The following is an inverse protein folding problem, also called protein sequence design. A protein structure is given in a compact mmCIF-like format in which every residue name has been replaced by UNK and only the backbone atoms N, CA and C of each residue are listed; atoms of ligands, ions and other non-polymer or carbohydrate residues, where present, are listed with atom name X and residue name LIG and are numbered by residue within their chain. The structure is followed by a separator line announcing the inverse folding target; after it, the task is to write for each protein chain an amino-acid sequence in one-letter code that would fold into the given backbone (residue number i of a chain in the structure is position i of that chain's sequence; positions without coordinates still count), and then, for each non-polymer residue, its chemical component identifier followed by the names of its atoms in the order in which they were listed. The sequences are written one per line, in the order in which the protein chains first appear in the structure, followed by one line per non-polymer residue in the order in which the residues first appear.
data_IF_162936477299
#
_entry.id   IF_162936477299
#
_cell.length_a   1.000
_cell.length_b   1.000
_cell.length_c   1.000
_cell.angle_alpha   90.00
_cell.angle_beta   90.00
_cell.angle_gamma   90.00
#
_symmetry.space_group_name_H-M   'P 1'
#
loop_
_entity.id
_entity.type
_entity.pdbx_description
1 polymer ?
#
# COMPACT_ATOMS: atom_id res chain seq x y z
N UNK A 1 2.14 53.16 72.90
CA UNK A 1 1.22 53.67 71.78
C UNK A 1 1.30 53.67 70.31
N UNK A 2 0.54 52.74 69.94
CA UNK A 2 0.33 52.53 68.86
C UNK A 2 -0.26 50.85 68.19
N UNK A 3 -1.26 51.16 68.35
CA UNK A 3 -1.83 50.09 67.71
C UNK A 3 -2.19 49.66 66.02
N UNK A 4 -1.30 48.69 65.53
CA UNK A 4 -1.41 48.31 64.43
C UNK A 4 -2.55 47.06 64.03
N UNK A 5 -3.27 47.11 63.63
CA UNK A 5 -4.12 46.32 62.83
C UNK A 5 -3.72 45.22 61.98
N UNK A 6 -3.62 44.22 62.19
CA UNK A 6 -3.08 42.62 61.29
C UNK A 6 -4.33 42.44 60.21
N UNK A 7 -4.52 42.68 59.16
CA UNK A 7 -5.34 42.42 58.30
C UNK A 7 -4.98 41.49 57.65
N UNK A 8 -5.69 40.17 58.08
CA UNK A 8 -5.61 38.29 57.39
C UNK A 8 -6.16 38.55 55.61
N UNK A 9 -4.98 38.21 54.79
CA UNK A 9 -5.38 37.62 53.87
C UNK A 9 -5.48 36.36 53.47
N UNK A 10 -6.93 35.96 54.06
CA UNK A 10 -7.09 34.35 53.19
C UNK A 10 -6.48 33.96 52.07
N UNK A 11 -5.38 33.17 51.88
CA UNK A 11 -4.78 32.74 50.52
C UNK A 11 -5.97 31.46 50.39
N UNK A 12 -6.77 31.36 49.02
CA UNK A 12 -7.07 30.07 48.97
C UNK A 12 -6.24 29.24 48.11
N UNK A 13 -6.26 28.16 48.46
CA UNK A 13 -5.52 27.19 47.89
C UNK A 13 -6.49 26.28 46.49
N UNK A 14 -5.83 27.21 45.82
CA UNK A 14 -6.03 26.50 44.43
C UNK A 14 -6.06 24.45 44.41
N UNK A 15 -6.09 24.42 44.32
CA UNK A 15 -5.78 22.69 44.21
C UNK A 15 -5.95 22.27 42.63
N UNK A 16 -4.78 22.61 42.05
CA UNK A 16 -4.59 21.81 40.39
C UNK A 16 -4.63 20.71 40.33
N UNK A 17 -5.72 20.16 40.21
CA UNK A 17 -6.20 18.42 39.69
C UNK A 17 -5.52 18.81 38.40
N UNK A 18 -4.14 18.02 38.47
CA UNK A 18 -3.39 17.52 37.41
C UNK A 18 -3.84 16.44 37.73
N UNK A 19 -4.56 16.24 36.09
CA UNK A 19 -5.34 14.98 35.35
C UNK A 19 -3.73 14.56 34.62
N UNK A 20 -3.23 13.32 34.78
CA UNK A 20 -2.42 13.17 34.04
C UNK A 20 -3.09 12.22 32.66
N UNK A 21 -3.34 12.67 31.57
CA UNK A 21 -4.32 12.17 31.08
C UNK A 21 -2.52 11.16 30.37
N UNK A 22 -2.78 10.16 30.76
CA UNK A 22 -2.12 8.83 30.72
C UNK A 22 -2.70 8.80 29.06
N UNK A 23 -1.35 8.78 28.33
CA UNK A 23 -2.07 8.23 26.85
C UNK A 23 -1.95 6.65 27.09
N UNK A 24 -3.80 6.15 27.00
CA UNK A 24 -3.72 5.12 26.61
C UNK A 24 -3.03 4.50 25.53
N UNK A 25 -2.19 4.26 25.34
CA UNK A 25 -1.59 3.17 24.29
C UNK A 25 -2.58 2.22 24.28
N UNK A 26 -3.26 2.51 23.14
CA UNK A 26 -4.16 1.36 22.35
C UNK A 26 -3.10 0.15 22.52
N UNK A 27 -3.48 -1.10 22.97
CA UNK A 27 -2.51 -2.21 23.24
C UNK A 27 -3.21 -2.52 21.63
N UNK A 28 -2.39 -2.41 21.03
CA UNK A 28 -2.30 -3.10 19.50
C UNK A 28 -2.82 -4.34 19.45
N UNK A 29 -4.42 -4.32 19.28
CA UNK A 29 -4.56 -5.94 18.73
C UNK A 29 -4.13 -6.72 18.12
N UNK A 30 -2.97 -6.95 18.15
CA UNK A 30 -2.07 -8.02 17.06
C UNK A 30 -3.20 -8.92 16.18
N UNK A 31 -3.41 -8.81 15.20
CA UNK A 31 -3.91 -9.95 13.88
C UNK A 31 -4.01 -10.92 13.21
N UNK A 32 -2.25 -11.04 13.69
CA UNK A 32 -1.88 -12.23 13.43
C UNK A 32 -1.23 -12.72 14.75
N UNK A 33 -1.23 -13.87 14.83
CA UNK A 33 -0.46 -15.14 16.26
C UNK A 33 0.64 -15.77 15.12
N UNK A 34 1.92 -15.62 15.89
CA UNK A 34 3.20 -16.83 15.83
C UNK A 34 2.76 -18.21 15.89
N UNK A 35 2.69 -18.82 14.90
CA UNK A 35 2.39 -20.08 15.00
C UNK A 35 3.96 -21.13 14.77
N UNK A 36 4.17 -22.24 15.49
CA UNK A 36 5.24 -23.09 15.32
C UNK A 36 5.33 -23.45 13.57
N UNK A 37 6.71 -23.15 13.41
CA UNK A 37 7.38 -23.63 12.27
C UNK A 37 6.59 -25.06 11.39
N UNK A 38 5.75 -24.94 10.35
CA UNK A 38 5.38 -26.18 9.73
C UNK A 38 6.75 -26.98 9.01
N UNK A 39 7.89 -26.59 8.30
CA UNK A 39 8.59 -26.98 7.71
C UNK A 39 10.00 -27.25 9.06
N UNK A 40 9.41 -27.47 10.23
CA UNK A 40 10.81 -27.76 11.14
C UNK A 40 11.47 -28.95 10.64
N UNK A 41 11.44 -30.09 10.08
CA UNK A 41 11.75 -30.91 9.79
C UNK A 41 12.73 -30.63 8.18
N UNK A 42 12.57 -29.58 7.08
CA UNK A 42 13.36 -29.17 6.62
C UNK A 42 14.72 -28.80 7.20
N UNK A 43 15.54 -29.23 6.35
CA UNK A 43 17.21 -28.78 6.64
C UNK A 43 17.19 -27.53 6.75
N UNK A 44 16.60 -26.37 5.64
CA UNK A 44 17.10 -25.07 5.34
C UNK A 44 16.25 -24.42 6.39
N UNK A 45 15.11 -25.27 6.63
CA UNK A 45 14.07 -24.19 7.66
C UNK A 45 14.41 -24.89 9.36
N UNK A 46 15.08 -25.61 9.71
CA UNK A 46 15.26 -25.93 10.73
C UNK A 46 15.92 -24.81 12.24
N UNK A 47 16.18 -23.88 11.89
CA UNK A 47 16.90 -23.41 13.02
C UNK A 47 15.41 -21.81 13.22
N UNK A 48 14.21 -22.18 12.31
CA UNK A 48 13.36 -20.97 12.17
C UNK A 48 12.49 -21.65 13.61
N UNK A 49 11.61 -20.69 14.47
CA UNK A 49 10.88 -21.18 15.51
C UNK A 49 9.83 -20.97 15.22
N UNK A 50 9.40 -19.83 14.74
CA UNK A 50 8.28 -18.77 14.63
C UNK A 50 7.94 -18.48 13.07
N UNK A 51 6.77 -18.96 12.80
CA UNK A 51 6.39 -18.61 11.44
C UNK A 51 4.57 -17.80 11.23
N UNK A 52 4.23 -17.10 10.71
CA UNK A 52 3.17 -16.49 10.42
C UNK A 52 2.87 -16.38 8.62
N UNK A 53 1.73 -16.88 8.38
CA UNK A 53 1.24 -16.66 7.07
C UNK A 53 0.77 -15.78 6.81
N UNK A 54 1.34 -14.84 5.74
CA UNK A 54 0.56 -13.08 5.70
C UNK A 54 -0.87 -13.89 4.66
N UNK A 55 -1.91 -13.07 4.52
CA UNK A 55 -2.77 -12.83 3.52
C UNK A 55 -3.02 -14.63 2.83
N UNK A 56 -2.61 -15.72 3.67
CA UNK A 56 -2.59 -16.73 2.13
C UNK A 56 -1.41 -16.95 1.16
N UNK A 57 -0.73 -15.34 1.13
CA UNK A 57 0.64 -15.79 -0.29
C UNK A 57 1.77 -15.23 0.13
N UNK A 58 1.86 -14.97 1.49
CA UNK A 58 3.88 -14.69 2.11
C UNK A 58 4.13 -15.14 3.13
N UNK A 59 4.93 -15.98 3.58
CA UNK A 59 5.08 -16.57 4.31
C UNK A 59 6.31 -16.14 5.76
N UNK A 60 6.56 -15.36 6.49
CA UNK A 60 7.19 -15.15 7.40
C UNK A 60 8.22 -16.17 8.46
N UNK A 61 9.17 -16.47 8.36
CA UNK A 61 9.92 -17.53 9.41
C UNK A 61 11.10 -16.82 10.18
N UNK A 62 10.93 -17.02 11.52
CA UNK A 62 11.93 -16.41 12.16
C UNK A 62 12.51 -17.29 13.41
N UNK A 63 14.02 -17.23 13.41
CA UNK A 63 14.60 -17.69 14.53
C UNK A 63 14.45 -17.15 15.69
N UNK A 64 14.29 -18.26 16.97
CA UNK A 64 14.12 -18.12 18.43
C UNK A 64 14.33 -16.93 19.05
N UNK A 65 15.17 -16.33 18.47
CA UNK A 65 15.95 -15.23 19.07
C UNK A 65 15.36 -14.02 18.71
N UNK A 66 14.58 -14.14 17.38
CA UNK A 66 13.89 -12.57 17.24
C UNK A 66 12.71 -12.30 18.40
N UNK A 67 12.52 -11.38 18.75
CA UNK A 67 11.49 -10.69 19.75
C UNK A 67 10.26 -11.19 18.92
N UNK A 68 9.05 -11.23 19.79
CA UNK A 68 8.00 -11.37 18.87
C UNK A 68 7.23 -10.33 18.04
N UNK A 69 7.09 -9.11 18.58
CA UNK A 69 6.50 -8.17 18.36
C UNK A 69 7.63 -7.41 16.67
N UNK A 70 9.13 -7.92 17.07
CA UNK A 70 9.61 -7.76 15.67
C UNK A 70 9.01 -8.60 13.90
N UNK A 71 8.77 -9.70 14.50
CA UNK A 71 7.91 -10.69 13.76
C UNK A 71 6.22 -10.28 13.56
N UNK A 72 5.63 -9.63 14.16
CA UNK A 72 4.29 -9.30 14.08
C UNK A 72 4.40 -8.06 13.42
N UNK A 73 5.67 -7.37 13.74
CA UNK A 73 5.44 -5.74 12.48
C UNK A 73 5.95 -6.45 11.00
N UNK A 74 6.64 -7.27 10.88
CA UNK A 74 6.93 -7.74 9.33
C UNK A 74 6.01 -8.29 9.09
N UNK A 75 4.62 -8.54 9.88
CA UNK A 75 3.65 -9.46 9.27
C UNK A 75 2.84 -8.12 8.64
N UNK A 76 2.37 -7.44 9.57
CA UNK A 76 1.89 -5.95 9.40
C UNK A 76 2.14 -5.08 8.28
N UNK A 77 3.09 -4.81 8.44
CA UNK A 77 4.02 -3.95 7.17
C UNK A 77 3.84 -4.57 5.76
N UNK A 78 4.10 -6.59 6.30
CA UNK A 78 3.98 -6.98 4.83
C UNK A 78 2.12 -7.01 3.99
N UNK A 79 1.57 -7.12 4.77
CA UNK A 79 -0.15 -6.98 5.04
C UNK A 79 -0.96 -5.60 4.46
N UNK A 80 -0.21 -4.70 4.96
CA UNK A 80 -0.40 -3.41 4.61
C UNK A 80 -0.40 -2.76 3.36
N UNK A 81 1.10 -3.52 2.82
CA UNK A 81 1.49 -3.81 1.31
C UNK A 81 1.06 -4.16 0.53
N UNK A 82 0.48 -5.45 0.91
CA UNK A 82 -0.66 -6.01 -0.11
C UNK A 82 -2.25 -6.02 -0.15
N UNK A 83 -2.56 -5.28 1.23
CA UNK A 83 -4.10 -4.82 1.13
C UNK A 83 -3.99 -3.54 1.76
N UNK A 84 -3.92 -2.41 0.78
CA UNK A 84 -3.62 -1.04 1.39
C UNK A 84 -4.80 -0.89 1.32
N UNK A 85 -6.65 -0.76 1.22
CA UNK A 85 -6.69 -0.31 1.84
C UNK A 85 -7.42 -1.01 3.02
N UNK A 86 -6.99 -2.14 3.76
CA UNK A 86 -7.09 -3.00 5.26
C UNK A 86 -8.73 -3.75 5.21
N UNK A 87 -9.05 -4.23 4.10
CA UNK A 87 -10.43 -4.85 4.10
C UNK A 87 -10.40 -6.10 4.44
N UNK A 88 -8.84 -6.50 4.08
CA UNK A 88 -8.45 -8.23 4.77
C UNK A 88 -8.26 -8.87 3.48
N UNK A 89 -8.52 -8.56 2.58
CA UNK A 89 -8.13 -9.04 0.95
C UNK A 89 -6.89 -8.63 0.41
N UNK A 90 -6.55 -9.37 -0.59
CA UNK A 90 -4.99 -8.62 -1.35
C UNK A 90 -5.99 -7.95 -2.46
N UNK A 91 -5.65 -6.70 -2.73
CA UNK A 91 -5.69 -5.44 -3.74
C UNK A 91 -5.99 -6.07 -4.84
N UNK A 92 -4.39 -7.43 -5.57
CA UNK A 92 -4.38 -7.82 -6.54
C UNK A 92 -4.52 -9.43 -6.54
N UNK A 93 -5.49 -9.60 -7.01
CA UNK A 93 -5.91 -11.04 -6.77
C UNK A 93 -4.38 -11.83 -7.58
N UNK A 94 -4.25 -11.35 -8.90
CA UNK A 94 -3.37 -12.08 -9.93
C UNK A 94 -1.76 -12.11 -8.75
N UNK A 95 -1.43 -11.20 -8.00
CA UNK A 95 -0.17 -10.58 -7.25
C UNK A 95 -0.38 -12.51 -5.94
N UNK A 96 -1.41 -12.10 -5.21
CA UNK A 96 -2.06 -13.14 -4.30
C UNK A 96 -1.53 -14.13 -4.98
N UNK A 97 -1.78 -14.54 -6.00
CA UNK A 97 -1.51 -15.76 -6.61
C UNK A 97 -0.53 -16.19 -7.02
N UNK A 98 -0.02 -15.46 -7.57
CA UNK A 98 1.65 -15.48 -8.02
C UNK A 98 2.70 -15.83 -7.11
N UNK A 99 2.38 -14.80 -6.09
CA UNK A 99 3.49 -14.86 -4.71
C UNK A 99 3.00 -16.59 -4.11
N UNK A 100 1.77 -17.00 -3.65
CA UNK A 100 1.84 -18.14 -3.26
C UNK A 100 2.18 -19.34 -4.07
N UNK A 101 1.78 -18.84 -5.18
CA UNK A 101 2.33 -20.09 -6.30
C UNK A 101 4.00 -20.16 -6.45
N UNK A 102 4.60 -19.35 -6.10
CA UNK A 102 5.88 -19.28 -5.77
C UNK A 102 6.68 -19.64 -4.22
N UNK A 103 6.04 -19.31 -3.68
CA UNK A 103 6.13 -19.82 -2.08
C UNK A 103 7.03 -18.33 -1.54
N UNK A 104 6.21 -17.04 -2.06
CA UNK A 104 7.08 -16.15 -1.24
C UNK A 104 7.24 -16.30 0.03
N UNK A 105 8.35 -15.87 0.81
CA UNK A 105 8.81 -15.54 1.80
C UNK A 105 9.71 -14.55 2.10
N UNK A 106 10.15 -14.51 3.73
CA UNK A 106 10.73 -13.70 4.28
C UNK A 106 11.54 -14.15 5.34
N UNK A 107 12.23 -14.78 5.26
CA UNK A 107 13.45 -15.36 7.20
C UNK A 107 13.87 -14.02 7.54
N UNK A 108 13.99 -14.03 8.92
CA UNK A 108 14.32 -13.16 9.70
C UNK A 108 15.41 -13.91 10.43
N UNK A 109 16.52 -13.26 10.60
CA UNK A 109 18.02 -14.18 10.63
C UNK A 109 18.07 -12.89 12.06
N UNK A 110 19.03 -13.45 13.12
CA UNK A 110 19.44 -13.05 14.49
C UNK A 110 20.26 -11.44 13.64
N UNK A 111 21.15 -11.93 12.66
CA UNK A 111 22.17 -10.98 12.38
C UNK A 111 23.00 -11.50 10.56
N UNK A 112 23.61 -10.50 10.49
CA UNK A 112 23.85 -10.92 9.04
C UNK A 112 25.35 -11.92 8.74
N UNK A 113 25.44 -12.88 7.76
CA UNK A 113 26.46 -14.02 8.33
C UNK A 113 26.06 -14.95 9.45
N UNK A 114 24.99 -14.92 9.99
CA UNK A 114 24.48 -16.04 11.28
C UNK A 114 24.70 -17.66 10.75
N UNK A 115 25.14 -18.47 11.20
CA UNK A 115 25.06 -19.81 11.33
C UNK A 115 23.39 -20.65 10.65
N UNK A 116 22.13 -20.02 10.93
CA UNK A 116 21.29 -19.77 10.73
C UNK A 116 21.00 -19.69 8.96
N UNK A 117 21.19 -18.48 8.95
CA UNK A 117 21.62 -17.89 7.27
C UNK A 117 22.63 -18.58 6.66
N UNK A 118 23.54 -18.84 6.91
CA UNK A 118 24.38 -19.81 5.96
C UNK A 118 23.42 -21.23 5.57
N UNK A 119 22.85 -22.17 6.44
CA UNK A 119 22.31 -23.15 6.97
C UNK A 119 20.84 -22.96 5.67
N UNK A 120 20.35 -22.42 5.50
CA UNK A 120 19.07 -21.97 4.98
C UNK A 120 20.04 -21.64 3.71
N UNK A 121 20.45 -20.55 3.13
CA UNK A 121 21.07 -20.57 2.04
C UNK A 121 22.17 -22.00 1.58
N UNK A 122 22.30 -22.75 2.24
CA UNK A 122 22.78 -24.02 1.64
C UNK A 122 22.14 -24.97 1.26
N UNK A 123 20.68 -25.23 1.45
CA UNK A 123 19.70 -26.14 1.80
C UNK A 123 18.29 -26.01 0.94
N UNK A 124 17.90 -23.96 0.92
CA UNK A 124 17.32 -23.68 0.18
C UNK A 124 16.70 -23.92 -1.04
N UNK A 125 16.58 -24.57 -2.19
CA UNK A 125 16.20 -25.03 -3.21
C UNK A 125 15.05 -24.17 -4.13
N UNK A 126 14.14 -23.14 -3.24
CA UNK A 126 13.15 -22.32 -3.87
C UNK A 126 13.49 -21.03 -4.46
N UNK A 127 12.65 -20.55 -5.35
CA UNK A 127 12.76 -18.97 -5.77
C UNK A 127 12.01 -18.28 -4.61
N UNK A 128 11.38 -18.11 -4.17
CA UNK A 128 10.66 -17.74 -3.22
C UNK A 128 11.15 -16.56 -1.77
N UNK A 129 12.54 -16.83 -1.95
CA UNK A 129 13.01 -16.00 -0.92
C UNK A 129 13.90 -14.41 -1.58
N UNK A 130 13.33 -13.83 -2.24
CA UNK A 130 13.93 -12.33 -3.07
C UNK A 130 14.27 -11.61 -1.60
N UNK A 131 14.11 -11.24 -0.41
CA UNK A 131 14.85 -10.69 -0.01
C UNK A 131 15.06 -11.00 1.63
N UNK A 132 15.80 -10.74 2.60
CA UNK A 132 15.89 -11.24 4.26
C UNK A 132 15.80 -10.11 4.87
N UNK A 133 15.60 -9.98 6.37
CA UNK A 133 15.15 -9.41 7.19
C UNK A 133 16.82 -9.77 8.17
N UNK A 134 16.73 -8.82 9.23
CA UNK A 134 17.70 -8.75 10.12
C UNK A 134 17.58 -8.27 11.70
N UNK A 135 16.89 -8.80 12.72
CA UNK A 135 16.75 -8.32 14.05
C UNK A 135 16.85 -7.26 14.18
N UNK A 136 18.14 -6.45 14.00
CA UNK A 136 18.44 -5.31 14.74
C UNK A 136 18.05 -4.21 13.72
N UNK A 137 17.63 -4.42 12.17
CA UNK A 137 16.77 -3.64 10.91
C UNK A 137 15.48 -3.95 11.08
N UNK A 138 14.84 -4.22 12.37
CA UNK A 138 13.37 -3.99 11.94
C UNK A 138 12.97 -3.14 13.43
N UNK A 139 12.49 -1.56 12.87
CA UNK A 139 12.07 -1.44 14.21
C UNK A 139 10.33 -0.60 14.78
N UNK A 140 9.51 -1.72 14.98
CA UNK A 140 8.30 -1.59 14.88
C UNK A 140 7.77 -0.17 15.41
N UNK A 141 8.70 0.90 15.82
CA UNK A 141 7.92 2.05 16.31
C UNK A 141 7.87 3.33 15.07
N UNK A 142 9.30 2.91 14.41
CA UNK A 142 9.23 3.73 13.08
C UNK A 142 8.95 2.66 11.58
N UNK A 143 7.83 2.78 11.38
CA UNK A 143 8.05 1.39 10.16
C UNK A 143 8.11 2.13 9.08
N UNK A 144 9.41 1.83 8.01
CA UNK A 144 9.92 2.04 7.25
C UNK A 144 10.82 3.50 6.89
N UNK A 145 11.06 3.75 8.25
CA UNK A 145 11.48 4.96 8.86
C UNK A 145 13.50 4.64 7.80
N UNK A 146 14.25 5.13 7.38
CA UNK A 146 15.46 4.82 6.47
C UNK A 146 16.38 4.73 7.07
N UNK A 147 17.02 4.23 7.47
CA UNK A 147 18.38 3.36 8.20
C UNK A 147 17.96 3.11 9.96
N UNK A 148 16.46 2.95 9.90
CA UNK A 148 15.95 2.47 11.58
C UNK A 148 15.69 1.56 10.81
N UNK A 149 14.05 0.91 9.90
CA UNK A 149 13.39 -0.02 9.72
C UNK A 149 13.46 -0.26 8.32
N UNK A 150 14.00 -1.47 7.55
CA UNK A 150 14.24 -1.98 6.59
C UNK A 150 13.12 -3.25 6.07
N UNK A 151 11.76 -3.18 6.88
CA UNK A 151 10.99 -3.93 6.73
C UNK A 151 10.20 -3.85 5.76
N UNK A 152 9.64 -2.00 5.39
CA UNK A 152 8.95 -2.11 4.16
C UNK A 152 9.39 -2.75 3.12
N UNK A 153 11.00 -1.97 2.77
CA UNK A 153 12.43 -2.28 1.74
C UNK A 153 12.25 -3.71 1.61
N UNK A 154 12.43 -4.24 2.13
CA UNK A 154 12.56 -6.30 1.67
C UNK A 154 11.35 -6.87 1.68
N UNK A 155 10.12 -6.14 2.19
CA UNK A 155 8.58 -6.64 1.81
C UNK A 155 8.26 -6.07 0.74
N UNK A 156 8.95 -5.03 0.27
CA UNK A 156 8.50 -4.43 -1.36
C UNK A 156 9.41 -5.29 -2.73
N UNK A 157 10.33 -5.15 -1.96
CA UNK A 157 11.33 -6.52 -2.86
C UNK A 157 11.11 -7.51 -3.18
N UNK A 158 10.65 -8.57 -2.12
CA UNK A 158 9.74 -9.95 -2.34
C UNK A 158 8.41 -9.62 -3.01
N UNK A 159 7.33 -8.61 -2.98
CA UNK A 159 6.29 -8.43 -3.42
C UNK A 159 6.78 -7.65 -5.14
N UNK A 160 8.04 -7.40 -5.46
CA UNK A 160 7.98 -6.81 -6.82
C UNK A 160 8.71 -7.87 -7.24
N UNK A 161 9.99 -8.59 -6.78
CA UNK A 161 10.60 -9.29 -7.81
C UNK A 161 10.01 -10.86 -7.93
N UNK A 162 9.13 -11.26 -7.34
CA UNK A 162 8.70 -12.77 -7.17
C UNK A 162 6.94 -12.52 -7.75
N UNK A 163 6.51 -11.15 -7.73
CA UNK A 163 4.90 -10.87 -7.86
C UNK A 163 4.81 -9.88 -8.86
N UNK A 164 4.89 -8.99 -8.85
CA UNK A 164 4.79 -7.75 -10.07
C UNK A 164 5.78 -7.98 -11.21
N UNK A 165 6.97 -8.76 -11.80
CA UNK A 165 8.05 -8.30 -12.63
C UNK A 165 7.42 -9.38 -13.41
N UNK A 166 6.33 -10.87 -13.01
CA UNK A 166 5.76 -11.86 -13.67
C UNK A 166 4.40 -11.45 -14.12
N UNK A 167 3.55 -11.12 -12.81
CA UNK A 167 2.19 -10.68 -13.53
C UNK A 167 2.25 -9.67 -14.64
N UNK A 168 3.02 -8.67 -14.85
CA UNK A 168 2.91 -7.55 -15.42
C UNK A 168 4.35 -7.13 -16.12
N UNK A 169 5.00 -8.38 -16.82
CA UNK A 169 6.17 -7.97 -17.54
C UNK A 169 6.39 -6.91 -18.38
N UNK A 170 5.48 -6.23 -19.04
CA UNK A 170 5.39 -5.51 -20.08
C UNK A 170 5.77 -4.37 -19.57
N UNK A 171 5.29 -4.05 -17.93
CA UNK A 171 5.38 -2.65 -17.10
C UNK A 171 6.64 -2.75 -16.46
N UNK A 172 7.36 -4.43 -15.74
CA UNK A 172 7.71 -4.44 -14.74
C UNK A 172 9.10 -5.63 -15.10
N UNK A 173 8.89 -6.01 -15.49
CA UNK A 173 10.46 -6.95 -16.30
C UNK A 173 11.47 -6.44 -16.19
N UNK A 174 12.87 -6.50 -14.94
CA UNK A 174 13.84 -6.16 -14.84
C UNK A 174 14.64 -6.11 -15.76
N UNK A 175 14.85 -7.30 -17.38
CA UNK A 175 15.65 -7.17 -18.42
C UNK A 175 16.24 -5.93 -18.99
N UNK A 176 16.76 -5.81 -19.35
CA UNK A 176 17.36 -4.40 -20.38
C UNK A 176 16.46 -4.13 -21.30
N UNK A 177 15.55 -3.45 -21.57
CA UNK A 177 14.76 -3.05 -22.32
C UNK A 177 13.28 -3.65 -22.94
N UNK A 178 13.23 -4.03 -21.43
CA UNK A 178 11.76 -5.29 -21.76
C UNK A 178 10.30 -4.66 -21.03
N UNK A 179 11.05 -3.12 -20.57
CA UNK A 179 9.63 -2.68 -19.76
C UNK A 179 9.36 -1.51 -19.68
N UNK A 180 8.41 -0.84 -19.26
CA UNK A 180 8.25 0.64 -18.80
C UNK A 180 9.02 1.08 -17.71
N UNK A 181 9.59 0.06 -16.76
CA UNK A 181 10.40 -0.25 -15.74
C UNK A 181 11.56 0.52 -15.82
N UNK A 182 12.39 -0.34 -16.99
CA UNK A 182 13.71 -0.69 -17.18
C UNK A 182 14.08 1.05 -18.33
N UNK A 183 12.65 1.02 -19.10
CA UNK A 183 13.06 2.36 -19.64
C UNK A 183 13.09 3.25 -18.94
N UNK A 184 12.01 3.79 -18.07
CA UNK A 184 12.22 5.02 -17.26
C UNK A 184 13.28 4.90 -15.98
N UNK A 185 13.95 3.71 -15.87
CA UNK A 185 15.72 3.56 -15.03
C UNK A 185 16.33 3.96 -16.39
N UNK A 186 16.23 3.53 -16.92
CA UNK A 186 17.87 4.55 -18.08
C UNK A 186 17.66 5.65 -18.14
N UNK A 187 16.25 6.43 -17.96
CA UNK A 187 16.00 7.61 -18.29
C UNK A 187 16.74 8.34 -17.13
N UNK A 188 16.53 7.73 -15.89
CA UNK A 188 16.67 8.45 -14.65
C UNK A 188 18.12 7.97 -14.39
N UNK A 189 18.91 7.55 -15.01
CA UNK A 189 20.02 7.09 -14.46
C UNK A 189 21.05 8.10 -15.77
N UNK A 190 20.90 8.55 -16.49
CA UNK A 190 20.97 9.40 -17.34
C UNK A 190 21.61 8.88 -18.61
N UNK A 191 21.32 6.98 -18.81
CA UNK A 191 21.72 6.00 -19.64
C UNK A 191 21.42 4.52 -19.16
N UNK A 192 21.56 3.62 -20.01
CA UNK A 192 21.71 2.72 -19.96
C UNK A 192 23.02 1.53 -19.49
N UNK A 193 23.00 1.64 -18.40
CA UNK A 193 24.22 0.57 -17.74
C UNK A 193 24.11 -0.16 -17.41
N UNK A 194 24.45 -1.30 -18.18
CA UNK A 194 24.13 -2.83 -17.33
C UNK A 194 25.09 -3.41 -16.11
N UNK A 195 25.59 -2.52 -15.24
CA UNK A 195 26.93 -2.59 -14.52
C UNK A 195 26.78 -0.97 -14.03
N UNK A 196 27.21 -0.47 -12.43
CA UNK A 196 27.21 -0.07 -11.95
C UNK A 196 28.39 0.88 -12.59
N UNK A 197 28.13 2.12 -12.93
CA UNK A 197 29.47 3.15 -13.80
C UNK A 197 30.15 3.24 -12.87
N UNK A 198 31.49 3.68 -12.99
CA UNK A 198 32.15 4.58 -12.19
C UNK A 198 31.90 6.21 -12.26
N UNK A 199 30.78 6.82 -12.87
CA UNK A 199 30.40 7.81 -12.20
C UNK A 199 28.98 7.76 -13.41
N UNK A 200 27.92 9.01 -13.02
CA UNK A 200 26.80 8.87 -13.38
C UNK A 200 26.85 10.09 -13.95
N UNK A 201 26.22 10.38 -15.14
CA UNK A 201 25.84 11.53 -15.81
C UNK A 201 25.56 12.87 -14.69
N UNK A 202 25.25 13.93 -15.25
CA UNK A 202 25.21 14.76 -13.97
C UNK A 202 23.70 15.12 -14.12
N UNK A 203 22.44 15.01 -15.54
CA UNK A 203 21.44 14.80 -15.27
C UNK A 203 20.74 13.66 -15.04
N UNK A 204 21.52 12.59 -14.41
CA UNK A 204 20.85 11.37 -13.46
C UNK A 204 20.54 12.04 -12.13
N UNK A 205 19.16 11.32 -11.64
CA UNK A 205 18.84 11.61 -10.34
C UNK A 205 18.47 10.37 -9.80
N UNK A 206 18.87 8.94 -9.73
CA UNK A 206 19.02 7.85 -9.78
C UNK A 206 20.77 7.09 -9.84
N UNK A 207 21.40 7.18 -8.58
CA UNK A 207 22.64 6.72 -8.42
C UNK A 207 23.41 5.72 -8.11
N UNK A 208 22.59 4.26 -7.96
CA UNK A 208 22.53 3.58 -7.12
C UNK A 208 24.19 3.16 -7.07
N UNK A 209 24.27 2.61 -6.11
CA UNK A 209 26.44 2.77 -6.18
C UNK A 209 26.55 1.42 -5.26
N UNK A 210 25.90 0.42 -4.87
CA UNK A 210 27.03 -0.47 -4.87
C UNK A 210 27.25 -1.43 -5.93
N UNK A 211 27.80 -1.79 -6.28
CA UNK A 211 29.12 -2.01 -7.83
C UNK A 211 28.99 -3.72 -7.18
N UNK A 212 28.25 -4.22 -6.75
CA UNK A 212 27.80 -6.04 -6.45
C UNK A 212 26.52 -6.00 -7.68
N UNK A 213 25.71 -5.06 -7.47
CA UNK A 213 24.45 -5.40 -8.03
C UNK A 213 24.32 -5.43 -9.44
N UNK A 214 23.82 -5.78 -10.76
CA UNK A 214 23.90 -6.19 -11.65
C UNK A 214 22.22 -5.20 -12.31
N UNK A 215 21.87 -4.89 -13.48
CA UNK A 215 21.13 -4.36 -14.23
C UNK A 215 19.68 -4.26 -13.77
N UNK A 216 19.46 -5.98 -13.42
CA UNK A 216 18.61 -6.42 -12.44
C UNK A 216 18.10 -5.65 -11.08
N UNK A 217 18.76 -5.95 -10.48
CA UNK A 217 18.90 -5.98 -9.25
C UNK A 217 18.46 -3.89 -9.17
N UNK A 218 19.35 -3.17 -10.18
CA UNK A 218 19.22 -1.98 -10.02
C UNK A 218 17.64 -1.82 -9.84
N UNK A 219 16.79 -2.29 -11.25
CA UNK A 219 16.00 -1.90 -11.66
C UNK A 219 14.78 -2.34 -10.33
N UNK A 220 14.92 -3.43 -9.44
CA UNK A 220 14.57 -3.75 -8.62
C UNK A 220 14.34 -2.86 -7.15
N UNK A 221 15.51 -2.11 -7.28
CA UNK A 221 15.75 -1.02 -6.10
C UNK A 221 15.07 0.40 -6.58
N UNK A 222 15.58 0.66 -7.98
CA UNK A 222 14.76 1.47 -8.26
C UNK A 222 13.55 1.87 -8.37
N UNK A 223 12.30 0.71 -8.14
CA UNK A 223 10.90 0.56 -8.56
C UNK A 223 10.80 0.67 -6.52
N UNK A 224 11.53 0.25 -5.87
CA UNK A 224 11.49 0.40 -4.33
C UNK A 224 11.62 1.59 -4.10
N UNK A 225 12.56 2.76 -4.34
CA UNK A 225 12.82 3.92 -4.13
C UNK A 225 11.98 4.73 -5.12
N UNK A 226 11.13 4.31 -5.69
CA UNK A 226 9.81 5.10 -6.22
C UNK A 226 8.84 5.08 -6.25
N UNK A 227 8.49 3.59 -5.01
CA UNK A 227 7.07 3.34 -4.60
C UNK A 227 7.45 3.97 -3.25
N UNK A 228 8.54 3.81 -2.69
CA UNK A 228 8.66 4.76 -1.06
C UNK A 228 8.44 6.08 -0.91
N UNK A 229 9.10 6.83 -1.88
CA UNK A 229 8.95 8.02 -2.26
C UNK A 229 7.60 8.59 -2.74
N UNK A 230 7.21 7.84 -3.38
CA UNK A 230 5.53 8.02 -3.65
C UNK A 230 4.63 7.89 -2.45
N UNK A 231 4.68 7.00 -1.45
CA UNK A 231 4.06 7.29 -0.04
C UNK A 231 4.66 8.13 0.90
N UNK A 232 5.31 9.07 0.45
CA UNK A 232 6.08 9.92 1.33
C UNK A 232 6.91 8.93 2.61
N UNK A 233 7.27 7.83 2.58
CA UNK A 233 7.88 7.34 3.60
C UNK A 233 9.57 8.48 3.71
N UNK A 234 10.20 8.96 2.71
CA UNK A 234 11.15 9.19 2.42
C UNK A 234 11.38 10.92 2.73
N UNK A 235 10.06 11.78 3.06
CA UNK A 235 10.01 12.94 2.71
C UNK A 235 10.51 14.29 3.89
N UNK A 236 10.96 13.11 5.34
CA UNK A 236 11.85 14.11 6.18
C UNK A 236 13.18 14.44 6.04
N UNK A 237 13.50 16.49 5.74
CA UNK A 237 14.97 16.40 5.94
C UNK A 237 16.47 15.58 5.57
N UNK A 238 16.04 15.02 7.03
CA UNK A 238 17.43 14.34 7.09
C UNK A 238 17.46 13.04 6.41
N UNK A 239 16.58 12.13 6.08
CA UNK A 239 16.57 11.26 5.13
C UNK A 239 17.06 11.98 3.77
N UNK A 240 16.10 13.11 3.47
CA UNK A 240 16.32 13.08 1.99
C UNK A 240 18.08 13.58 1.76
N UNK A 241 18.39 14.44 2.77
CA UNK A 241 19.99 14.63 3.11
C UNK A 241 21.06 13.60 2.97
N UNK A 242 20.28 12.26 3.72
CA UNK A 242 21.00 10.72 3.71
C UNK A 242 21.27 10.28 2.45
N UNK A 243 20.17 10.10 1.63
CA UNK A 243 20.33 9.35 0.46
C UNK A 243 19.97 10.20 -0.69
N UNK A 244 20.65 11.11 -0.81
CA UNK A 244 20.62 12.13 -2.03
C UNK A 244 22.19 11.71 -2.76
N UNK A 245 23.01 10.64 -1.97
CA UNK A 245 23.94 10.14 -2.97
C UNK A 245 23.47 9.09 -4.36
N UNK A 246 22.40 8.56 -3.66
CA UNK A 246 21.70 7.48 -4.50
C UNK A 246 20.57 7.77 -5.35
N UNK A 247 19.61 8.35 -4.48
CA UNK A 247 17.89 9.09 -4.97
C UNK A 247 17.82 10.31 -4.54
N UNK A 248 17.45 11.15 -5.50
CA UNK A 248 17.61 12.77 -5.40
C UNK A 248 15.94 13.08 -5.12
N UNK A 249 14.58 12.31 -6.09
CA UNK A 249 13.63 12.94 -5.59
C UNK A 249 13.00 12.60 -4.39
N UNK A 250 13.35 12.90 -3.32
CA UNK A 250 12.96 12.20 -1.79
C UNK A 250 11.61 12.49 -1.33
N UNK A 251 10.72 13.29 -2.22
CA UNK A 251 9.62 13.86 -1.44
C UNK A 251 8.50 13.36 -2.77
N UNK A 252 7.25 13.52 -2.50
CA UNK A 252 6.10 12.92 -3.35
C UNK A 252 5.96 13.94 -4.55
N UNK A 253 6.27 15.22 -4.20
CA UNK A 253 5.77 16.20 -5.24
C UNK A 253 7.09 16.41 -5.83
N UNK A 254 8.11 16.35 -5.33
CA UNK A 254 9.17 16.37 -6.36
C UNK A 254 9.63 15.00 -7.32
N UNK A 255 9.35 13.88 -6.83
CA UNK A 255 9.38 12.54 -7.24
C UNK A 255 8.23 12.43 -8.49
N UNK A 256 7.02 13.20 -8.79
CA UNK A 256 6.16 13.53 -9.78
C UNK A 256 6.54 14.57 -11.08
N UNK A 257 7.58 15.63 -10.28
CA UNK A 257 8.25 16.80 -11.53
C UNK A 257 9.30 15.93 -11.82
N UNK A 258 10.16 15.21 -11.55
CA UNK A 258 11.50 14.46 -12.00
C UNK A 258 11.24 13.87 -12.89
N UNK A 259 10.47 12.44 -11.82
CA UNK A 259 10.56 11.25 -12.46
C UNK A 259 9.05 10.76 -13.16
N UNK A 260 8.75 11.72 -14.22
CA UNK A 260 7.45 11.87 -15.06
C UNK A 260 6.76 10.14 -15.20
N UNK A 261 7.65 9.08 -15.43
CA UNK A 261 8.23 8.26 -16.30
C UNK A 261 6.89 7.00 -15.65
N UNK A 262 8.17 6.97 -14.29
CA UNK A 262 7.56 5.88 -12.84
C UNK A 262 6.58 6.85 -12.40
N UNK A 263 6.20 7.91 -11.94
CA UNK A 263 4.97 8.62 -11.43
C UNK A 263 3.71 8.23 -12.38
N UNK A 264 3.87 8.34 -13.45
CA UNK A 264 2.68 7.82 -14.08
C UNK A 264 2.53 5.95 -14.22
N UNK A 265 3.42 5.37 -14.12
CA UNK A 265 3.69 3.96 -14.27
C UNK A 265 3.05 3.33 -12.43
N UNK A 266 3.62 3.64 -11.43
CA UNK A 266 3.24 3.16 -10.54
C UNK A 266 2.25 3.36 -9.55
N UNK A 267 1.30 5.56 -10.46
CA UNK A 267 0.58 5.78 -10.10
C UNK A 267 -1.31 5.01 -11.31
N UNK A 268 -0.40 4.30 -11.80
CA UNK A 268 -1.78 3.67 -12.87
C UNK A 268 -2.46 2.49 -11.84
N UNK A 269 -4.21 2.64 -11.92
CA UNK A 269 -4.62 1.86 -11.02
C UNK A 269 -4.83 0.21 -11.61
N UNK A 270 -4.13 0.13 -12.89
CA UNK A 270 -4.36 -0.97 -13.58
C UNK A 270 -3.30 -2.42 -13.04
N UNK A 271 -2.15 -1.67 -11.95
CA UNK A 271 -1.24 -2.07 -11.52
C UNK A 271 -1.16 -2.15 -9.63
N UNK A 272 -2.38 -1.79 -9.60
CA UNK A 272 -2.34 -1.93 -8.03
C UNK A 272 -1.16 -1.82 -6.87
N UNK A 273 -0.13 -0.69 -7.33
CA UNK A 273 0.74 -0.50 -6.65
C UNK A 273 0.15 0.45 -5.11
N UNK A 274 0.78 -0.31 -4.25
CA UNK A 274 0.41 0.43 -2.56
C UNK A 274 0.87 1.65 -2.68
N UNK A 275 0.07 2.62 -2.24
CA UNK A 275 -0.12 4.18 -2.51
C UNK A 275 0.23 4.73 -1.20
N UNK A 276 -0.28 4.13 0.20
CA UNK A 276 -0.32 4.63 1.07
C UNK A 276 0.96 3.65 2.32
N UNK A 277 1.53 4.44 2.79
CA UNK A 277 2.68 3.88 3.39
C UNK A 277 2.14 2.83 5.05
N UNK A 278 2.87 2.34 5.32
CA UNK A 278 2.46 1.19 6.01
C UNK A 278 2.53 1.98 7.50
N UNK A 279 2.18 1.84 8.60
CA UNK A 279 2.25 2.34 9.96
C UNK A 279 2.40 0.98 10.77
N UNK A 280 2.43 -0.21 10.25
CA UNK A 280 2.94 -1.33 10.99
C UNK A 280 1.40 -1.84 12.01
N UNK A 281 0.23 -1.80 11.71
CA UNK A 281 -1.13 -1.79 12.63
C UNK A 281 -2.06 -2.49 12.04
N UNK A 282 -1.37 -3.36 11.31
CA UNK A 282 -2.54 -4.26 10.57
C UNK A 282 -3.29 -4.81 11.20
N UNK A 283 -4.74 -4.80 11.00
CA UNK A 283 -5.62 -5.43 11.73
C UNK A 283 -7.04 -4.74 11.00
N UNK A 284 -7.35 -5.56 9.89
CA UNK A 284 -8.30 -5.20 9.14
C UNK A 284 -9.42 -5.40 10.24
N UNK A 285 -10.39 -4.97 10.33
CA UNK A 285 -11.41 -5.00 11.95
C UNK A 285 -12.38 -6.58 11.64
N UNK A 286 -11.80 -7.89 12.09
CA UNK A 286 -12.31 -9.14 11.87
C UNK A 286 -13.40 -9.10 11.41
N UNK A 287 -14.35 -9.27 10.44
CA UNK A 287 -15.60 -9.82 9.80
C UNK A 287 -16.01 -10.34 10.90
N UNK A 288 -16.58 -9.90 12.37
CA UNK A 288 -17.40 -10.72 12.75
C UNK A 288 -18.50 -10.51 11.81
N UNK A 289 -18.87 -11.37 11.32
CA UNK A 289 -20.24 -11.71 10.56
C UNK A 289 -21.35 -11.43 11.77
N UNK A 290 -21.16 -11.21 12.78
CA UNK A 290 -21.98 -10.40 13.75
C UNK A 290 -22.40 -9.03 13.74
N UNK A 291 -20.92 -8.37 13.20
CA UNK A 291 -21.86 -6.59 12.95
C UNK A 291 -20.86 -6.64 11.37
N UNK A 292 -21.11 -7.07 10.39
CA UNK A 292 -20.83 -6.36 8.57
C UNK A 292 -21.04 -4.89 8.92
N UNK A 293 -19.84 -4.08 9.10
CA UNK A 293 -20.17 -2.67 8.65
C UNK A 293 -19.86 -2.62 7.45
N UNK A 294 -21.67 -2.92 6.68
CA UNK A 294 -21.89 -2.42 5.46
C UNK A 294 -21.83 -0.62 5.76
N UNK A 295 -21.80 -0.09 5.20
CA UNK A 295 -21.94 1.69 4.97
C UNK A 295 -23.56 1.24 5.34
N UNK A 296 -23.38 2.03 6.62
CA UNK A 296 -24.79 2.30 6.98
C UNK A 296 -25.21 3.74 6.67
N UNK A 297 -24.96 4.21 5.69
CA UNK A 297 -25.07 5.44 4.79
C UNK A 297 -24.92 5.47 3.32
N UNK A 298 -25.92 5.55 2.87
CA UNK A 298 -26.23 5.51 1.68
C UNK A 298 -25.58 6.85 0.44
N UNK A 299 -24.28 6.71 -0.47
CA UNK A 299 -23.48 7.75 -1.07
C UNK A 299 -23.77 7.57 -2.31
N UNK A 300 -23.14 8.42 -3.00
CA UNK A 300 -23.19 8.26 -4.37
C UNK A 300 -22.08 9.00 -4.63
N UNK A 301 -20.87 8.89 -5.53
CA UNK A 301 -19.54 8.96 -5.73
C UNK A 301 -20.02 10.19 -7.17
N UNK A 302 -18.31 11.16 -7.43
CA UNK A 302 -18.34 12.17 -8.28
C UNK A 302 -17.99 10.85 -9.48
N UNK A 303 -18.63 10.72 -11.03
CA UNK A 303 -18.43 9.84 -11.75
C UNK A 303 -16.75 10.43 -12.67
N UNK A 304 -15.99 9.49 -12.23
CA UNK A 304 -14.92 9.51 -13.27
C UNK A 304 -14.47 8.85 -14.20
N UNK A 305 -13.90 9.35 -15.77
CA UNK A 305 -13.85 10.39 -15.99
C UNK A 305 -15.29 11.47 -15.97
N UNK A 306 -15.29 12.89 -15.65
CA UNK A 306 -16.28 13.69 -15.70
C UNK A 306 -15.57 15.25 -15.90
N UNK A 307 -15.72 15.48 -17.63
CA UNK A 307 -16.62 15.06 -18.58
C UNK A 307 -16.01 13.87 -19.07
N UNK A 308 -16.90 13.05 -19.72
CA UNK A 308 -15.93 11.30 -20.65
C UNK A 308 -16.38 11.66 -21.71
N UNK A 309 -15.91 10.00 -22.29
CA UNK A 309 -15.93 10.26 -23.76
C UNK A 309 -14.82 8.73 -24.14
N UNK A 310 -15.42 7.68 -24.63
CA UNK A 310 -16.95 7.28 -24.40
C UNK A 310 -17.50 6.68 -23.10
N UNK A 311 -16.17 6.43 -21.94
CA UNK A 311 -16.57 5.33 -20.77
C UNK A 311 -17.13 6.46 -19.44
N UNK A 312 -17.53 6.69 -18.48
CA UNK A 312 -17.44 6.60 -17.10
C UNK A 312 -17.99 5.95 -16.02
N UNK A 313 -17.29 6.17 -14.93
CA UNK A 313 -17.36 5.28 -13.60
C UNK A 313 -18.12 5.87 -12.54
N UNK A 314 -19.39 5.17 -12.01
CA UNK A 314 -20.39 5.35 -10.88
C UNK A 314 -19.62 4.92 -9.69
N UNK A 315 -19.05 4.97 -8.57
CA UNK A 315 -19.06 4.58 -7.40
C UNK A 315 -20.15 5.04 -6.88
N UNK A 316 -20.72 3.89 -5.65
CA UNK A 316 -21.79 4.00 -4.68
C UNK A 316 -21.75 3.24 -3.66
N UNK A 317 -22.15 4.12 -2.25
CA UNK A 317 -22.09 3.23 -1.40
C UNK A 317 -23.67 2.66 -0.65
N UNK A 318 -24.64 1.64 -0.54
CA UNK A 318 -25.51 1.37 -0.14
C UNK A 318 -25.64 -0.10 1.01
N UNK A 319 -26.12 0.21 2.15
CA UNK A 319 -27.05 -1.19 2.66
C UNK A 319 -26.91 -2.43 2.02
N UNK A 320 -26.08 -3.52 2.36
CA UNK A 320 -26.32 -4.49 1.60
C UNK A 320 -27.85 -5.00 2.13
N UNK A 321 -28.67 -5.86 0.85
CA UNK A 321 -30.08 -6.36 0.99
C UNK A 321 -31.13 -4.83 0.61
N UNK A 322 -30.90 -3.77 0.43
CA UNK A 322 -31.27 -3.02 -0.08
C UNK A 322 -31.51 -2.90 -1.60
N UNK A 323 -33.03 -2.62 -1.93
CA UNK A 323 -33.46 -2.62 -3.41
C UNK A 323 -33.19 -0.80 -3.74
N UNK A 324 -32.53 -0.76 -4.84
CA UNK A 324 -31.86 0.18 -5.49
C UNK A 324 -32.13 0.50 -7.04
N UNK A 325 -31.90 1.54 -7.42
CA UNK A 325 -31.99 2.16 -9.11
C UNK A 325 -31.31 2.79 -9.17
N UNK A 326 -29.83 2.80 -10.39
CA UNK A 326 -29.28 3.84 -10.62
C UNK A 326 -29.38 4.18 -12.22
N UNK A 327 -30.29 5.33 -12.56
CA UNK A 327 -30.57 5.98 -13.43
C UNK A 327 -29.97 6.97 -14.00
N UNK A 328 -29.61 7.09 -15.62
CA UNK A 328 -29.66 8.71 -15.94
C UNK A 328 -30.35 9.25 -16.72
N UNK A 329 -30.71 10.24 -16.66
CA UNK A 329 -31.53 11.33 -17.20
C UNK A 329 -31.18 12.61 -17.61
N UNK A 330 -31.91 12.39 -18.55
CA UNK A 330 -31.39 13.98 -19.61
C UNK A 330 -32.16 15.24 -18.86
N UNK A 331 -31.59 16.53 -19.37
CA UNK A 331 -32.41 17.74 -18.68
C UNK A 331 -33.81 18.00 -18.07
N UNK A 332 -34.52 17.37 -19.18
CA UNK A 332 -35.98 17.22 -19.00
C UNK A 332 -36.57 16.36 -17.85
N UNK A 333 -35.48 15.80 -17.35
CA UNK A 333 -35.75 14.77 -15.95
C UNK A 333 -36.25 13.31 -16.57
N UNK A 334 -36.04 12.89 -17.76
CA UNK A 334 -36.71 11.94 -18.30
C UNK A 334 -35.18 10.82 -18.53
N UNK A 335 -35.96 9.45 -18.04
CA UNK A 335 -34.76 8.14 -17.75
C UNK A 335 -34.59 8.14 -19.28
N UNK A 336 -33.71 7.97 -19.33
CA UNK A 336 -32.45 7.52 -20.75
C UNK A 336 -31.95 6.20 -20.85
N UNK A 337 -31.54 5.97 -19.49
CA UNK A 337 -30.77 4.48 -19.29
C UNK A 337 -31.08 4.40 -18.35
N UNK A 338 -31.51 2.67 -17.70
CA UNK A 338 -31.51 2.47 -16.52
C UNK A 338 -29.70 1.57 -16.06
N UNK A 339 -28.94 1.51 -15.38
CA UNK A 339 -27.44 1.00 -15.20
C UNK A 339 -27.69 0.10 -14.18
N UNK A 340 -28.66 0.06 -13.02
CA UNK A 340 -28.92 -0.94 -12.08
C UNK A 340 -30.59 -0.95 -11.95
N UNK A 341 -30.70 -1.70 -11.41
CA UNK A 341 -32.00 -1.89 -11.08
C UNK A 341 -32.32 -3.33 -10.41
N UNK A 342 -31.57 -3.46 -8.68
CA UNK A 342 -31.36 -4.82 -8.11
C UNK A 342 -31.23 -4.76 -6.28
N UNK A 343 -30.80 -5.83 -6.09
CA UNK A 343 -30.46 -6.00 -4.44
C UNK A 343 -29.17 -5.88 -4.18
N UNK A 344 -28.52 -5.34 -3.76
CA UNK A 344 -27.26 -5.20 -3.86
C UNK A 344 -26.35 -6.66 -2.99
N UNK A 345 -25.76 -6.91 -3.28
CA UNK A 345 -25.06 -8.20 -2.82
C UNK A 345 -23.72 -8.15 -2.20
N UNK A 346 -22.91 -7.04 -2.77
CA UNK A 346 -21.86 -5.80 -2.37
C UNK A 346 -21.41 -4.59 -2.39
N UNK A 347 -21.03 -4.72 -1.09
CA UNK A 347 -20.88 -2.95 -0.72
C UNK A 347 -19.09 -2.32 -0.77
N UNK A 348 -18.67 -1.36 -0.94
CA UNK A 348 -19.09 -0.23 -1.81
C UNK A 348 -19.02 -1.00 -3.53
N UNK A 349 -20.44 -0.30 -4.70
CA UNK A 349 -20.23 -1.23 -5.74
C UNK A 349 -19.78 0.17 -6.75
N UNK A 350 -19.56 -0.47 -8.09
CA UNK A 350 -19.20 0.75 -9.42
C UNK A 350 -20.12 0.08 -10.43
N UNK A 351 -20.35 1.01 -11.09
CA UNK A 351 -21.29 0.56 -12.39
C UNK A 351 -20.29 1.55 -13.49
N UNK A 352 -20.29 1.28 -15.24
CA UNK A 352 -20.12 1.96 -15.97
C UNK A 352 -21.06 2.35 -17.08
N UNK A 353 -20.79 3.58 -17.73
CA UNK A 353 -21.72 4.25 -18.26
C UNK A 353 -21.00 4.70 -19.52
N UNK A 354 -21.64 3.72 -20.74
CA UNK A 354 -21.04 4.28 -22.03
C UNK A 354 -21.76 5.27 -22.95
N UNK A 355 -22.73 6.04 -22.35
CA UNK A 355 -23.37 7.17 -23.30
C UNK A 355 -24.28 6.59 -23.82
N UNK A 356 -24.37 5.38 -23.62
CA UNK A 356 -26.01 5.35 -24.94
C UNK A 356 -27.56 5.12 -23.68
N UNK A 357 -28.46 5.03 -24.71
CA UNK A 357 -29.55 4.78 -23.94
C UNK A 357 -30.01 3.07 -23.59
N UNK A 358 -31.19 3.04 -22.90
CA UNK A 358 -31.90 1.60 -23.05
C UNK A 358 -32.24 0.99 -23.90
N UNK A 359 -32.09 1.33 -24.94
CA UNK A 359 -32.00 1.12 -26.63
C UNK A 359 -30.95 0.89 -27.41
N UNK A 360 -29.73 0.79 -26.75
CA UNK A 360 -28.99 0.90 -27.23
C UNK A 360 -28.14 2.23 -28.28
N UNK A 361 -29.09 3.40 -28.32
CA UNK A 361 -28.65 4.13 -29.34
C UNK A 361 -27.77 4.96 -28.50
N UNK A 362 -26.67 5.69 -29.31
CA UNK A 362 -25.66 6.36 -28.72
C UNK A 362 -26.50 7.70 -28.39
N UNK A 363 -26.30 8.45 -27.40
CA UNK A 363 -26.80 9.94 -26.81
C UNK A 363 -25.94 10.80 -27.30
N UNK A 364 -26.29 12.23 -27.76
CA UNK A 364 -26.35 13.51 -28.02
C UNK A 364 -24.81 13.86 -27.18
N UNK A 365 -23.54 14.52 -27.42
CA UNK A 365 -23.03 14.99 -26.46
C UNK A 365 -23.42 16.73 -25.49
N UNK A 366 -23.44 16.50 -24.01
CA UNK A 366 -24.31 17.30 -23.79
C UNK A 366 -24.21 16.64 -22.31
N UNK A 367 -25.20 17.49 -21.21
CA UNK A 367 -25.30 17.33 -20.02
C UNK A 367 -26.48 16.31 -19.40
N UNK A 368 -26.02 15.42 -18.69
CA UNK A 368 -27.09 14.63 -18.17
C UNK A 368 -26.88 14.08 -16.80
N UNK A 369 -27.83 13.81 -15.92
CA UNK A 369 -27.80 13.59 -14.06
C UNK A 369 -27.33 12.21 -14.07
N UNK A 370 -27.46 11.53 -13.26
CA UNK A 370 -27.21 10.18 -12.77
C UNK A 370 -27.76 10.19 -11.61
N UNK A 371 -28.74 9.36 -11.04
CA UNK A 371 -29.53 9.43 -9.73
C UNK A 371 -29.33 7.93 -9.26
N UNK A 372 -29.21 7.96 -7.55
CA UNK A 372 -29.44 6.55 -7.10
C UNK A 372 -30.89 6.68 -6.60
N UNK A 373 -31.65 5.70 -6.41
CA UNK A 373 -32.85 6.09 -5.53
C UNK A 373 -33.13 4.46 -4.88
N UNK A 374 -33.18 4.73 -3.67
CA UNK A 374 -33.36 3.43 -3.02
C UNK A 374 -35.39 3.85 -1.68
N UNK A 375 -35.79 3.25 -1.24
CA UNK A 375 -37.18 3.44 -0.55
C UNK A 375 -36.58 4.54 0.38
N UNK A 376 -35.44 4.78 0.92
CA UNK A 376 -35.20 5.52 2.04
C UNK A 376 -34.15 6.42 1.62
N UNK A 377 -33.60 6.86 0.29
CA UNK A 377 -32.59 7.57 -0.03
C UNK A 377 -32.41 7.99 -1.73
N UNK A 378 -32.30 9.25 -1.83
CA UNK A 378 -31.92 9.44 -3.09
C UNK A 378 -31.19 10.38 -3.59
N UNK A 379 -29.80 10.26 -4.21
CA UNK A 379 -29.04 11.59 -4.20
C UNK A 379 -28.78 11.57 -6.18
N UNK A 380 -28.61 12.66 -6.47
CA UNK A 380 -28.44 13.13 -8.00
C UNK A 380 -27.17 13.93 -8.01
N UNK A 381 -26.13 13.27 -9.04
CA UNK A 381 -25.13 14.29 -9.68
C UNK A 381 -25.03 14.41 -11.10
N UNK A 382 -24.12 15.60 -11.30
CA UNK A 382 -24.19 15.97 -12.83
C UNK A 382 -23.35 15.16 -13.26
N UNK A 383 -23.60 14.88 -14.92
CA UNK A 383 -22.41 14.06 -15.78
C UNK A 383 -22.04 14.92 -16.98
N UNK A 384 -21.40 15.14 -17.72
CA UNK A 384 -21.14 15.47 -19.27
C UNK A 384 -20.48 14.48 -20.01
N UNK A 385 -21.24 14.26 -20.81
CA UNK A 385 -20.88 13.53 -22.57
C UNK A 385 -20.38 14.42 -23.28
N UNK A 386 -18.82 13.98 -23.84
CA UNK A 386 -18.32 14.50 -24.82
C UNK A 386 -18.13 13.48 -25.92
N UNK A 387 -18.43 13.90 -27.23
CA UNK A 387 -18.21 13.46 -28.32
C UNK A 387 -16.93 13.38 -29.45
#
# INVERSE_FOLDING_TARGET
MNILSKTMVKYGAIVFLLISIQAIHAQNSVCFDIAANPNSNSTAFSDFTKYIRVLDCISIYAESSIPDEKVLHAAAVAAELLDNDEDGEVDDPLLKAELAANGALIPIFAYDGSSAMDNFFDHYDGEGAAAVLWRDEIDPNNPGYWGADATVEEVVHVINAIGHTNIYPGAFAVEPNSSLLTTAMDVARGGQFIQHPENYPLEAWYHYDDYTCDYQCMAIEYLYWCIVTNMGILADAATCAGIANEWEPCTPALFEQTDTLMYALITDSTYLIPQLAPDGNYCPASINIANEIYPHEFQLHAAYPNPFNPVTTISYDMPVGEQFTIGIYDLTGKLVKTLINDKQSVSPGIVHWNGQSDTGKLLPSGVYFYRLSSAEFAATRKIVLLK
#
